data_IF_699052232361
#
_entry.id   IF_699052232361
#
_cell.length_a   1.000
_cell.length_b   1.000
_cell.length_c   1.000
_cell.angle_alpha   90.00
_cell.angle_beta   90.00
_cell.angle_gamma   90.00
#
_symmetry.space_group_name_H-M   'P 1'
#
loop_
_entity.id
_entity.type
_entity.pdbx_description
1 polymer ?
#
# COMPACT_ATOMS: atom_id res chain seq x y z
N UNK A 1 -4.82 -9.13 -11.88
CA UNK A 1 -4.50 -10.25 -11.82
C UNK A 1 -3.08 -9.35 -12.87
N UNK A 2 -3.42 -8.95 -13.91
CA UNK A 2 -2.54 -8.65 -14.74
C UNK A 2 -1.90 -7.10 -14.64
N UNK A 3 -2.15 -6.23 -13.56
CA UNK A 3 -2.23 -4.89 -13.38
C UNK A 3 -1.00 -4.75 -12.19
N UNK A 4 -0.77 -5.48 -11.55
CA UNK A 4 0.42 -5.67 -10.31
C UNK A 4 1.61 -6.13 -10.93
N UNK A 5 1.97 -7.10 -12.17
CA UNK A 5 2.80 -7.26 -12.53
C UNK A 5 3.56 -6.76 -13.49
N UNK A 6 2.72 -5.49 -13.96
CA UNK A 6 3.29 -4.62 -14.92
C UNK A 6 3.72 -3.40 -14.12
N UNK A 7 3.45 -3.03 -12.52
CA UNK A 7 3.73 -2.62 -11.88
C UNK A 7 5.63 -3.00 -11.39
N UNK A 8 5.25 -3.87 -11.12
CA UNK A 8 6.31 -4.55 -10.37
C UNK A 8 7.63 -4.72 -11.70
N UNK A 9 7.21 -5.21 -12.71
CA UNK A 9 8.50 -5.40 -14.20
C UNK A 9 8.82 -3.86 -14.27
N UNK A 10 7.91 -2.76 -13.81
CA UNK A 10 8.49 -0.98 -14.31
C UNK A 10 9.02 -1.06 -12.95
N UNK A 11 8.73 -0.82 -12.00
CA UNK A 11 9.97 -0.45 -11.22
C UNK A 11 11.14 -1.12 -10.79
N UNK A 12 11.31 -2.25 -11.38
CA UNK A 12 12.19 -3.09 -11.25
C UNK A 12 13.12 -2.84 -12.45
N UNK A 13 12.73 -2.40 -13.59
CA UNK A 13 13.35 -1.94 -14.67
C UNK A 13 13.83 -0.16 -15.09
N UNK A 14 12.86 0.44 -14.06
CA UNK A 14 13.51 1.97 -13.48
C UNK A 14 14.49 2.11 -12.61
N UNK A 15 14.47 0.87 -11.55
CA UNK A 15 16.01 0.56 -10.86
C UNK A 15 17.24 0.27 -11.31
N UNK A 16 16.90 -0.48 -12.29
CA UNK A 16 17.87 -1.21 -13.09
C UNK A 16 18.57 -0.17 -13.98
N UNK A 17 17.71 0.86 -14.89
CA UNK A 17 18.42 1.80 -15.47
C UNK A 17 18.74 2.60 -14.88
N UNK A 18 18.25 3.11 -13.47
CA UNK A 18 19.38 3.75 -13.59
C UNK A 18 20.74 3.68 -12.52
N UNK A 19 20.40 2.26 -11.75
CA UNK A 19 21.86 1.68 -11.48
C UNK A 19 22.65 1.86 -12.93
N UNK A 20 22.49 0.93 -14.21
CA UNK A 20 22.62 1.27 -15.20
C UNK A 20 23.45 2.16 -15.62
N UNK A 21 22.72 3.80 -15.85
CA UNK A 21 23.30 5.39 -15.71
C UNK A 21 24.09 5.38 -14.97
N UNK A 22 23.93 5.05 -13.70
CA UNK A 22 24.98 5.76 -13.00
C UNK A 22 26.15 4.75 -12.80
N UNK A 23 26.52 3.40 -13.49
CA UNK A 23 27.35 3.06 -13.55
C UNK A 23 28.58 3.31 -15.15
N UNK A 24 27.44 3.82 -16.29
CA UNK A 24 28.11 4.19 -17.29
C UNK A 24 28.82 5.48 -17.10
N UNK A 25 28.04 6.22 -16.14
CA UNK A 25 28.65 7.56 -15.59
C UNK A 25 29.88 7.81 -15.14
N UNK A 26 29.62 6.87 -14.10
CA UNK A 26 31.23 6.46 -13.15
C UNK A 26 32.51 5.52 -14.25
N UNK A 27 31.68 5.07 -14.98
CA UNK A 27 33.01 4.41 -16.12
C UNK A 27 33.44 5.38 -17.27
N UNK A 28 32.48 6.28 -17.72
CA UNK A 28 32.84 7.60 -18.50
C UNK A 28 33.88 8.20 -17.67
N UNK A 29 33.80 9.03 -16.24
CA UNK A 29 34.02 9.41 -15.84
C UNK A 29 35.40 9.12 -15.32
N UNK A 30 35.77 7.68 -15.33
CA UNK A 30 37.11 7.17 -15.01
C UNK A 30 38.15 6.83 -16.19
N UNK A 31 37.01 6.67 -17.23
CA UNK A 31 38.20 6.62 -18.88
C UNK A 31 38.33 8.17 -19.45
N UNK A 32 37.88 8.80 -18.51
CA UNK A 32 38.07 10.60 -18.84
C UNK A 32 39.04 11.30 -18.35
N UNK A 33 39.67 10.64 -16.96
CA UNK A 33 40.39 10.40 -15.92
C UNK A 33 40.40 11.90 -14.96
N UNK A 34 38.87 12.19 -15.08
CA UNK A 34 38.28 12.90 -14.18
C UNK A 34 38.49 12.02 -12.61
N UNK A 35 39.00 13.00 -11.67
CA UNK A 35 39.00 12.28 -10.42
C UNK A 35 37.87 12.78 -9.38
N UNK A 36 37.18 11.66 -10.28
CA UNK A 36 36.15 10.78 -9.79
C UNK A 36 36.53 10.56 -8.21
N UNK A 37 37.21 10.68 -7.47
CA UNK A 37 37.23 9.91 -5.86
C UNK A 37 36.01 9.49 -5.53
N UNK A 38 35.00 9.40 -5.86
CA UNK A 38 33.14 8.96 -5.19
C UNK A 38 34.52 7.88 -3.77
N UNK A 39 34.42 8.17 -2.33
CA UNK A 39 34.88 7.62 -1.79
C UNK A 39 33.67 6.21 -1.20
N UNK A 40 34.68 5.31 -1.29
CA UNK A 40 33.50 3.80 -0.98
C UNK A 40 32.49 4.07 -0.38
N UNK A 41 32.25 5.14 0.79
CA UNK A 41 31.48 5.73 1.61
C UNK A 41 30.14 5.88 0.85
N UNK A 42 30.34 6.85 -0.15
CA UNK A 42 29.40 7.40 -0.89
C UNK A 42 28.58 6.01 -1.92
N UNK A 43 29.60 5.64 -2.09
CA UNK A 43 28.93 3.74 -3.15
C UNK A 43 28.14 3.02 -2.09
N UNK A 44 28.53 2.60 -0.81
CA UNK A 44 27.95 2.29 0.11
C UNK A 44 26.35 2.63 0.60
N UNK A 45 26.63 4.12 0.49
CA UNK A 45 25.05 4.86 1.34
C UNK A 45 24.16 5.44 0.04
N UNK A 46 24.40 4.67 -1.46
CA UNK A 46 23.39 4.85 -2.33
C UNK A 46 23.20 3.40 -2.37
N UNK A 47 23.55 2.24 -1.98
CA UNK A 47 23.39 0.82 -2.32
C UNK A 47 22.41 0.86 -1.57
N UNK A 48 22.18 1.72 -0.04
CA UNK A 48 21.84 1.37 1.14
C UNK A 48 20.35 2.05 0.90
N UNK A 49 20.21 3.07 0.16
CA UNK A 49 19.53 4.04 0.03
C UNK A 49 18.66 3.51 -1.15
N UNK A 50 19.10 2.76 -2.14
CA UNK A 50 18.74 2.19 -3.28
C UNK A 50 17.49 0.84 -2.68
N UNK A 51 18.19 -0.05 -1.69
CA UNK A 51 17.81 -0.85 -1.30
C UNK A 51 16.74 -0.51 -0.20
N UNK A 52 16.66 0.44 0.70
CA UNK A 52 15.51 1.10 1.50
C UNK A 52 13.96 1.49 0.15
N UNK A 53 14.71 1.95 -1.02
CA UNK A 53 13.33 2.54 -1.83
C UNK A 53 12.97 1.28 -2.21
N UNK A 54 13.59 0.63 -2.71
CA UNK A 54 13.02 -1.17 -3.21
C UNK A 54 12.26 -1.81 -2.23
N UNK A 55 12.12 -1.74 -0.93
CA UNK A 55 11.87 -2.56 0.27
C UNK A 55 10.58 -1.29 0.64
N UNK A 56 10.44 -0.11 0.58
CA UNK A 56 9.50 0.67 0.85
C UNK A 56 8.97 0.09 -0.58
N UNK A 57 8.81 0.54 -1.80
CA UNK A 57 8.11 0.34 -2.61
C UNK A 57 6.87 -1.16 -2.72
N UNK A 58 8.25 -2.36 -2.66
CA UNK A 58 7.49 -3.41 -2.35
C UNK A 58 6.38 -3.85 -1.50
N UNK A 59 6.54 -3.02 -0.07
CA UNK A 59 5.31 -2.46 0.76
C UNK A 59 4.12 -2.07 0.20
N UNK A 60 4.61 -0.96 -0.49
CA UNK A 60 3.58 -0.25 -0.86
C UNK A 60 2.82 -0.64 -1.99
N UNK A 61 3.29 -1.59 -2.74
CA UNK A 61 2.83 -2.42 -3.65
C UNK A 61 1.67 -3.20 -3.31
N UNK A 62 1.87 -3.99 -2.26
CA UNK A 62 1.46 -4.92 -1.86
C UNK A 62 0.01 -4.32 -0.89
N UNK A 63 -0.60 -3.52 -0.78
CA UNK A 63 -1.65 -2.97 -0.82
C UNK A 63 -2.48 -2.52 -1.81
N UNK A 64 -3.62 -3.08 -2.03
CA UNK A 64 -4.83 -2.77 -2.82
C UNK A 64 -5.81 -1.85 -2.82
N UNK A 65 -5.75 -0.88 -2.59
CA UNK A 65 -7.13 0.27 -1.97
C UNK A 65 -8.27 -0.06 -2.95
N UNK A 66 -9.39 0.20 -2.60
CA UNK A 66 -10.63 0.17 -2.99
C UNK A 66 -11.00 1.69 -3.31
N UNK A 67 -11.87 2.31 -4.48
CA UNK A 67 -12.30 3.59 -4.42
C UNK A 67 -12.55 3.45 -2.89
N UNK A 68 -12.66 5.09 -2.66
CA UNK A 68 -13.49 5.40 -1.33
C UNK A 68 -15.30 5.64 -1.30
N UNK A 69 -15.78 4.84 -0.28
CA UNK A 69 -16.88 4.95 -0.21
C UNK A 69 -17.68 6.33 0.81
N UNK A 70 -18.16 7.11 0.65
CA UNK A 70 -18.12 8.54 1.26
C UNK A 70 -19.68 8.01 2.24
N UNK A 71 -19.38 8.82 3.35
CA UNK A 71 -20.97 9.38 4.19
C UNK A 71 -21.89 10.03 3.24
N UNK A 72 -23.40 10.21 3.79
CA UNK A 72 -23.94 10.84 2.90
C UNK A 72 -23.55 12.30 3.55
N UNK A 73 -23.30 12.68 4.25
CA UNK A 73 -22.48 14.21 4.23
C UNK A 73 -21.44 14.67 4.14
N UNK A 74 -20.42 13.75 3.21
CA UNK A 74 -19.53 13.32 2.76
C UNK A 74 -17.99 13.98 3.49
N UNK A 75 -18.52 13.92 4.95
CA UNK A 75 -17.25 13.90 6.04
C UNK A 75 -16.63 12.59 6.17
N UNK A 76 -16.79 11.68 6.43
CA UNK A 76 -16.48 10.48 6.26
C UNK A 76 -16.39 9.68 5.53
N UNK A 77 -15.05 8.89 4.86
CA UNK A 77 -15.09 7.88 3.67
C UNK A 77 -14.67 6.48 4.36
N UNK A 78 -14.87 5.55 3.97
CA UNK A 78 -14.28 4.27 4.05
C UNK A 78 -13.56 3.21 3.08
N UNK A 79 -12.30 3.23 3.12
CA UNK A 79 -12.03 1.77 2.01
C UNK A 79 -11.77 0.52 2.09
N UNK A 80 -11.50 -0.05 1.05
CA UNK A 80 -11.40 -1.37 1.71
C UNK A 80 -9.42 -1.16 1.25
N UNK A 81 -8.67 -1.68 2.05
CA UNK A 81 -7.22 -2.00 1.78
C UNK A 81 -7.27 -3.18 1.77
N UNK A 82 -6.86 -4.03 0.97
CA UNK A 82 -6.27 -5.42 0.57
C UNK A 82 -5.13 -5.88 0.89
N UNK A 83 -4.53 -6.46 1.28
CA UNK A 83 -3.27 -7.22 1.24
C UNK A 83 -2.73 -8.02 1.23
N UNK A 84 -1.76 -8.15 0.08
CA UNK A 84 -1.13 -9.28 -0.65
C UNK A 84 0.27 -9.34 -0.78
N UNK A 85 1.31 -9.58 -0.17
CA UNK A 85 2.34 -9.53 0.01
C UNK A 85 3.40 -10.63 -1.40
N UNK A 86 2.36 -11.44 -2.05
CA UNK A 86 2.26 -12.29 -3.02
C UNK A 86 3.49 -13.20 -2.54
N UNK A 87 4.49 -13.20 -3.55
CA UNK A 87 5.67 -14.26 -3.32
C UNK A 87 6.34 -14.11 -2.00
N UNK A 88 6.64 -12.91 -1.61
CA UNK A 88 7.04 -12.25 -0.24
C UNK A 88 6.91 -13.31 0.59
N UNK A 89 5.67 -13.92 0.81
CA UNK A 89 5.37 -15.03 1.66
C UNK A 89 4.53 -13.66 2.58
N UNK A 90 3.36 -14.77 3.88
CA UNK A 90 3.07 -13.91 4.50
C UNK A 90 1.39 -13.82 4.31
N UNK A 91 0.56 -13.49 5.22
CA UNK A 91 -0.17 -13.73 5.76
C UNK A 91 -1.10 -12.61 4.28
N UNK A 92 -2.35 -12.95 4.14
CA UNK A 92 -3.09 -11.84 3.10
C UNK A 92 -4.43 -11.83 3.75
N UNK A 93 -4.99 -10.40 4.08
CA UNK A 93 -6.34 -9.98 4.66
C UNK A 93 -6.44 -8.88 3.91
N UNK A 94 -8.12 -8.58 4.28
CA UNK A 94 -8.78 -7.77 4.09
C UNK A 94 -8.79 -6.81 5.28
N UNK A 95 -8.94 -4.93 5.13
CA UNK A 95 -9.31 -4.64 6.42
C UNK A 95 -9.84 -3.05 5.70
N UNK A 96 -11.24 -2.75 6.20
CA UNK A 96 -12.13 -1.97 6.09
C UNK A 96 -11.23 -0.16 7.34
N UNK A 97 -10.55 0.43 6.27
CA UNK A 97 -10.43 1.71 6.90
C UNK A 97 -11.13 2.84 6.99
N UNK A 98 -11.34 2.96 8.00
CA UNK A 98 -12.21 4.54 8.16
C UNK A 98 -11.42 5.72 8.47
N UNK A 99 -11.84 6.98 7.39
CA UNK A 99 -11.14 8.35 7.44
C UNK A 99 -12.14 9.81 7.32
N UNK A 100 -11.32 10.65 7.68
CA UNK A 100 -11.60 11.83 6.57
C UNK A 100 -11.62 11.92 5.41
N UNK A 101 -12.99 12.41 4.95
CA UNK A 101 -12.68 13.05 3.54
C UNK A 101 -11.62 13.73 3.19
N UNK A 102 -11.17 14.48 4.18
CA UNK A 102 -9.88 15.18 3.89
C UNK A 102 -8.77 14.97 4.65
N UNK A 103 -8.59 13.81 5.66
CA UNK A 103 -7.85 13.42 6.71
C UNK A 103 -6.83 12.66 5.66
N UNK A 104 -5.59 12.87 6.78
CA UNK A 104 -4.79 11.84 6.75
C UNK A 104 -4.65 10.66 7.31
N UNK A 105 -5.30 10.78 8.72
CA UNK A 105 -5.35 9.71 9.85
C UNK A 105 -6.74 8.60 9.52
N UNK A 106 -6.54 7.43 9.04
CA UNK A 106 -7.66 6.57 8.86
C UNK A 106 -7.35 5.75 10.64
N UNK A 107 -8.21 5.12 11.18
CA UNK A 107 -8.82 3.82 11.65
C UNK A 107 -9.07 2.68 10.80
N UNK A 108 -8.37 1.40 11.20
CA UNK A 108 -8.96 -0.14 10.61
C UNK A 108 -9.97 -0.49 11.29
N UNK A 109 -11.10 -0.41 11.31
CA UNK A 109 -12.55 -0.31 11.42
C UNK A 109 -13.15 -1.98 11.52
N UNK A 110 -12.19 -2.77 10.50
CA UNK A 110 -12.78 -4.14 10.28
C UNK A 110 -11.39 -4.93 9.51
N UNK A 111 -11.00 -5.84 10.24
CA UNK A 111 -10.17 -6.79 9.52
C UNK A 111 -10.55 -8.30 9.32
N UNK A 112 -10.03 -8.70 8.46
CA UNK A 112 -10.64 -10.61 8.52
C UNK A 112 -9.67 -11.15 6.67
N UNK A 113 -10.48 -12.69 6.87
CA UNK A 113 -9.73 -13.39 5.84
C UNK A 113 -9.92 -12.58 4.11
N UNK A 114 -8.70 -12.84 3.64
CA UNK A 114 -8.35 -12.32 2.04
C UNK A 114 -9.67 -12.77 1.60
N UNK A 115 -10.45 -11.59 0.73
CA UNK A 115 -11.55 -11.20 -0.48
C UNK A 115 -12.62 -11.83 0.64
N UNK A 116 -12.38 -11.58 2.28
CA UNK A 116 -14.03 -11.59 3.30
C UNK A 116 -14.84 -9.93 2.86
N UNK A 117 -14.30 -9.10 2.12
CA UNK A 117 -15.13 -8.06 2.10
C UNK A 117 -14.99 -7.64 0.25
N UNK A 118 -16.27 -6.63 0.03
CA UNK A 118 -16.51 -6.60 -1.14
C UNK A 118 -16.88 -4.92 -1.25
N UNK A 119 -16.79 -3.78 -1.86
CA UNK A 119 -17.38 -2.56 -2.01
C UNK A 119 -19.10 -3.18 -2.15
N UNK A 120 -19.11 -3.46 -2.68
CA UNK A 120 -21.06 -3.87 -2.64
C UNK A 120 -21.40 -4.23 -0.96
N UNK A 121 -20.31 -4.76 -0.38
CA UNK A 121 -20.43 -5.43 1.20
C UNK A 121 -20.59 -3.99 2.20
N UNK A 122 -19.95 -2.79 1.90
CA UNK A 122 -20.30 -1.84 2.40
C UNK A 122 -21.29 -1.03 2.25
N UNK A 123 -21.92 -0.66 3.56
CA UNK A 123 -23.60 0.32 3.66
C UNK A 123 -23.31 1.46 4.48
N UNK A 124 -23.33 2.83 4.31
CA UNK A 124 -23.53 3.79 5.38
C UNK A 124 -25.02 3.91 5.52
N UNK A 125 -25.63 3.44 6.45
CA UNK A 125 -27.09 3.45 7.25
C UNK A 125 -27.30 4.86 7.43
N UNK A 126 -26.45 5.35 8.09
CA UNK A 126 -26.30 7.26 8.29
C UNK A 126 -25.05 7.59 8.38
N UNK A 127 -24.38 8.64 8.56
CA UNK A 127 -23.20 9.53 9.05
C UNK A 127 -22.74 9.33 9.80
N UNK A 128 -23.48 8.48 10.99
CA UNK A 128 -22.54 7.63 11.90
C UNK A 128 -22.57 5.88 12.15
N UNK A 129 -23.48 5.44 11.05
CA UNK A 129 -23.54 3.99 11.40
C UNK A 129 -22.67 3.04 9.88
N UNK A 130 -22.06 2.39 10.03
CA UNK A 130 -21.96 1.73 9.15
C UNK A 130 -21.86 0.26 9.23
N UNK A 131 -22.58 -0.29 8.08
CA UNK A 131 -22.58 -1.51 8.20
C UNK A 131 -21.56 -2.07 7.11
N UNK A 132 -21.01 -3.89 7.61
CA UNK A 132 -19.73 -4.50 6.56
C UNK A 132 -20.84 -5.52 6.75
N UNK A 133 -20.81 -6.10 5.58
CA UNK A 133 -21.09 -7.44 5.74
C UNK A 133 -19.76 -8.25 5.27
N UNK A 134 -19.40 -9.29 5.77
CA UNK A 134 -18.30 -10.59 4.85
C UNK A 134 -18.27 -11.75 5.24
N UNK A 135 -17.55 -12.37 4.61
CA UNK A 135 -17.54 -13.86 4.62
C UNK A 135 -16.29 -14.52 5.44
N UNK A 136 -16.44 -15.64 5.71
CA UNK A 136 -15.37 -16.10 6.57
C UNK A 136 -15.25 -15.34 8.05
N UNK A 137 -13.96 -15.48 8.53
CA UNK A 137 -13.75 -14.46 9.99
C UNK A 137 -12.98 -13.77 9.90
N UNK A 138 -14.07 -13.08 11.13
CA UNK A 138 -13.59 -11.63 11.11
C UNK A 138 -12.21 -10.98 12.64
N UNK A 139 -10.73 -10.57 12.27
CA UNK A 139 -10.18 -10.51 13.63
C UNK A 139 -10.30 -9.06 13.97
N UNK A 140 -10.84 -8.24 13.05
CA UNK A 140 -11.26 -7.12 14.36
C UNK A 140 -12.49 -6.76 13.64
N UNK A 141 -13.80 -6.10 14.54
CA UNK A 141 -15.02 -5.18 14.20
C UNK A 141 -14.79 -4.57 15.25
N UNK A 142 -14.44 -3.13 15.18
CA UNK A 142 -14.67 -2.42 16.03
C UNK A 142 -15.44 -0.73 15.59
N UNK A 143 -15.73 -0.36 16.35
CA UNK A 143 -16.65 1.25 15.99
C UNK A 143 -15.88 1.93 16.75
N UNK A 144 -15.81 3.71 16.24
CA UNK A 144 -15.34 4.65 16.28
C UNK A 144 -15.93 5.30 17.71
N UNK A 145 -15.44 6.73 18.29
CA UNK A 145 -15.99 7.38 19.09
C UNK A 145 -16.84 8.09 18.19
N UNK A 146 -17.15 8.53 17.07
CA UNK A 146 -18.01 8.72 15.86
C UNK A 146 -18.63 8.19 14.90
N UNK A 147 -18.60 6.86 14.59
CA UNK A 147 -19.06 5.90 13.97
C UNK A 147 -19.02 4.34 14.05
N UNK A 148 -20.69 4.35 14.35
CA UNK A 148 -20.82 2.84 14.92
C UNK A 148 -20.55 1.82 13.98
N UNK A 149 -20.00 1.16 13.97
CA UNK A 149 -19.93 0.09 12.75
C UNK A 149 -20.06 -1.21 13.17
N UNK A 150 -20.91 -2.31 12.29
CA UNK A 150 -21.74 -3.27 12.46
C UNK A 150 -21.08 -3.86 11.55
N UNK A 151 -20.67 -4.94 11.86
CA UNK A 151 -20.27 -5.91 11.26
C UNK A 151 -20.98 -7.49 11.39
N UNK A 152 -21.48 -7.68 9.77
CA UNK A 152 -22.36 -8.93 9.61
C UNK A 152 -21.98 -9.92 8.59
N UNK A 153 -22.02 -10.91 9.56
CA UNK A 153 -21.41 -12.32 9.01
C UNK A 153 -22.49 -12.99 7.39
N UNK A 154 -22.25 -13.42 6.21
CA UNK A 154 -22.73 -13.78 5.51
C UNK A 154 -22.79 -15.42 4.94
#
# INVERSE_FOLDING_TARGET
MLFIEWWLVKGFSVGLLMVAVAFIIWWFARRKGWPIRLPAQHISGLVVLYGLLVMWWVVASSHIYSVPIYSPNQKMAVRIDAYNPGELGGPTYDSVELFWAHGFISAVVFSGEWKSVDKTNLRWKSDSELEIYFRGTADVCRSTPRVRVRCISR
#
